data_IF_209244393342
#
_entry.id   IF_209244393342
#
_cell.length_a   1.000
_cell.length_b   1.000
_cell.length_c   1.000
_cell.angle_alpha   90.00
_cell.angle_beta   90.00
_cell.angle_gamma   90.00
#
_symmetry.space_group_name_H-M   'P 1'
#
loop_
_entity.id
_entity.type
_entity.pdbx_description
1 polymer ?
#
# COMPACT_ATOMS: atom_id res chain seq x y z
N UNK A 1 -3.35 -26.30 -46.34
CA UNK A 1 -2.86 -26.50 -44.44
C UNK A 1 -2.36 -25.10 -44.27
N UNK A 2 -1.89 -23.79 -45.00
CA UNK A 2 -1.54 -22.87 -44.75
C UNK A 2 -2.58 -21.72 -44.11
N UNK A 3 -3.92 -22.15 -44.90
CA UNK A 3 -4.92 -21.13 -44.21
C UNK A 3 -4.92 -20.83 -42.77
N UNK A 4 -5.11 -22.55 -42.01
CA UNK A 4 -5.17 -23.03 -40.58
C UNK A 4 -4.61 -22.03 -39.56
N UNK A 5 -2.95 -22.13 -40.39
CA UNK A 5 -2.40 -21.59 -39.56
C UNK A 5 -1.89 -20.02 -39.36
N UNK A 6 -2.29 -19.52 -40.54
CA UNK A 6 -2.73 -18.18 -40.50
C UNK A 6 -3.75 -17.59 -39.25
N UNK A 7 -5.08 -18.24 -39.10
CA UNK A 7 -5.94 -18.22 -38.01
C UNK A 7 -4.95 -17.99 -36.70
N UNK A 8 -4.34 -19.14 -36.09
CA UNK A 8 -3.79 -19.92 -34.76
C UNK A 8 -2.96 -18.63 -34.75
N UNK A 9 -1.70 -17.75 -35.70
CA UNK A 9 -1.05 -16.80 -35.24
C UNK A 9 -1.74 -15.49 -35.38
N UNK A 10 -3.01 -15.05 -36.04
CA UNK A 10 -3.57 -14.08 -35.60
C UNK A 10 -4.68 -14.19 -34.36
N UNK A 11 -5.09 -15.08 -33.81
CA UNK A 11 -5.76 -15.14 -32.66
C UNK A 11 -4.74 -15.39 -31.45
N UNK A 12 -3.57 -16.05 -31.41
CA UNK A 12 -2.07 -15.69 -30.49
C UNK A 12 -2.04 -14.47 -30.35
N UNK A 13 -1.71 -13.14 -31.46
CA UNK A 13 -1.53 -11.50 -31.86
C UNK A 13 -2.64 -10.49 -30.88
N UNK A 14 -3.83 -11.61 -30.85
CA UNK A 14 -4.90 -10.85 -30.02
C UNK A 14 -5.26 -10.92 -28.40
N UNK A 15 -4.55 -12.20 -27.87
CA UNK A 15 -4.38 -12.22 -26.46
C UNK A 15 -3.28 -11.17 -26.08
N UNK A 16 -2.24 -10.77 -26.71
CA UNK A 16 -1.43 -10.55 -25.99
C UNK A 16 -1.27 -8.70 -25.55
N UNK A 17 -2.62 -8.29 -25.84
CA UNK A 17 -2.64 -6.81 -26.13
C UNK A 17 -3.58 -6.62 -24.78
N UNK A 18 -3.86 -6.87 -23.35
CA UNK A 18 -4.03 -6.49 -22.42
C UNK A 18 -3.42 -6.56 -20.93
N UNK A 19 -2.44 -7.15 -20.83
CA UNK A 19 -1.63 -7.19 -19.54
C UNK A 19 -0.97 -6.03 -18.87
N UNK A 20 -1.94 -5.21 -18.55
CA UNK A 20 -1.80 -3.83 -18.09
C UNK A 20 -1.53 -3.76 -16.31
N UNK A 21 -0.43 -4.62 -15.65
CA UNK A 21 -0.33 -4.89 -14.42
C UNK A 21 -0.21 -3.63 -13.70
N UNK A 22 -1.34 -2.48 -13.07
CA UNK A 22 -1.32 -1.73 -12.16
C UNK A 22 0.04 -1.74 -11.33
N UNK A 23 0.73 -0.53 -11.23
CA UNK A 23 1.70 -0.53 -9.85
C UNK A 23 1.13 0.43 -9.17
N UNK A 24 1.58 -0.04 -7.37
CA UNK A 24 1.27 0.76 -6.19
C UNK A 24 2.53 0.90 -5.72
N UNK A 25 2.86 1.99 -4.87
CA UNK A 25 4.19 2.29 -4.19
C UNK A 25 3.10 2.84 -3.01
N UNK A 26 3.97 2.26 -1.99
CA UNK A 26 3.70 2.61 -0.95
C UNK A 26 4.63 3.13 0.49
N UNK A 27 4.29 4.01 1.33
CA UNK A 27 5.06 4.93 2.14
C UNK A 27 4.51 4.58 3.60
N UNK A 28 5.48 4.54 4.57
CA UNK A 28 5.47 4.00 6.05
C UNK A 28 5.79 5.33 6.36
N UNK A 29 4.66 5.89 7.19
CA UNK A 29 5.49 6.77 8.38
C UNK A 29 5.19 6.53 9.83
N UNK A 30 6.06 6.54 10.45
CA UNK A 30 6.04 6.13 11.62
C UNK A 30 6.13 7.40 12.89
N UNK A 31 5.13 7.96 13.62
CA UNK A 31 5.09 9.18 14.59
C UNK A 31 5.23 8.95 15.76
N UNK A 32 5.75 9.20 17.02
CA UNK A 32 5.50 9.19 18.67
C UNK A 32 6.26 8.02 19.06
N UNK A 33 7.57 8.26 19.09
CA UNK A 33 9.04 7.36 18.91
C UNK A 33 8.25 6.08 19.92
N UNK A 34 8.06 4.79 19.30
CA UNK A 34 8.33 3.45 20.01
C UNK A 34 9.70 3.21 20.86
N UNK A 35 9.14 2.67 22.03
CA UNK A 35 10.29 2.47 22.96
C UNK A 35 12.04 1.88 22.21
N UNK A 36 12.95 2.25 22.73
CA UNK A 36 14.26 2.11 21.92
C UNK A 36 14.04 0.24 21.97
N UNK A 37 14.30 -0.62 21.63
CA UNK A 37 14.30 -1.88 21.16
C UNK A 37 12.92 -2.53 20.27
N UNK A 38 11.89 -2.02 19.96
CA UNK A 38 10.62 -2.13 19.22
C UNK A 38 11.00 -1.51 18.26
N UNK A 39 12.52 -2.07 17.39
CA UNK A 39 12.44 -1.75 15.68
C UNK A 39 11.72 -2.23 14.98
N UNK A 40 10.41 -1.39 14.44
CA UNK A 40 9.88 -1.39 13.17
C UNK A 40 8.58 -3.06 13.17
N UNK A 41 8.84 -3.63 14.14
CA UNK A 41 8.24 -4.71 14.08
C UNK A 41 6.72 -4.18 13.62
N UNK A 42 5.83 -3.31 14.32
CA UNK A 42 4.75 -3.38 13.26
C UNK A 42 4.95 -2.73 11.98
N UNK A 43 5.58 -1.80 11.57
CA UNK A 43 5.71 -1.46 10.60
C UNK A 43 6.06 -2.52 9.78
N UNK A 44 6.77 -3.69 9.74
CA UNK A 44 7.15 -4.88 8.88
C UNK A 44 6.06 -5.43 8.11
N UNK A 45 5.28 -5.80 9.59
CA UNK A 45 3.68 -6.23 9.41
C UNK A 45 3.04 -5.73 8.51
N UNK A 46 2.75 -4.49 8.46
CA UNK A 46 2.00 -4.07 7.75
C UNK A 46 2.62 -3.89 6.28
N UNK A 47 4.02 -3.48 5.99
CA UNK A 47 4.69 -3.48 4.90
C UNK A 47 4.40 -5.18 4.49
N UNK A 48 5.06 -5.92 5.22
CA UNK A 48 4.37 -7.50 4.30
C UNK A 48 2.79 -7.64 3.90
N UNK A 49 1.42 -6.95 4.93
CA UNK A 49 0.62 -7.09 4.65
C UNK A 49 0.16 -6.42 2.98
N UNK A 50 0.96 -5.35 2.97
CA UNK A 50 0.61 -4.28 1.89
C UNK A 50 1.35 -5.41 0.41
N UNK A 51 2.30 -5.96 0.62
CA UNK A 51 3.43 -6.58 -0.29
C UNK A 51 2.42 -7.87 -1.02
N UNK A 52 1.93 -8.65 0.24
CA UNK A 52 1.38 -9.75 0.28
C UNK A 52 -0.50 -9.34 -0.58
N UNK A 53 -0.77 -8.78 -0.29
CA UNK A 53 -2.32 -8.41 -0.77
C UNK A 53 -2.51 -7.72 -2.15
N UNK A 54 -1.98 -6.94 -2.00
CA UNK A 54 -1.39 -6.28 -3.51
C UNK A 54 -0.83 -6.96 -4.86
N UNK A 55 0.32 -7.74 -4.46
CA UNK A 55 1.25 -8.71 -5.23
C UNK A 55 -0.16 -10.24 -5.37
N UNK A 56 -0.83 -10.22 -3.94
CA UNK A 56 -2.07 -11.17 -5.05
C UNK A 56 -3.61 -10.75 -5.40
N UNK A 57 -3.78 -9.72 -5.26
CA UNK A 57 -4.33 -8.72 -6.42
C UNK A 57 -3.73 -8.30 -7.56
N UNK A 58 -2.89 -8.44 -8.24
CA UNK A 58 -2.29 -8.65 -9.17
C UNK A 58 -1.50 -7.30 -9.94
N UNK A 59 -1.57 -6.64 -8.90
CA UNK A 59 -0.44 -5.21 -8.75
C UNK A 59 1.24 -5.32 -8.90
N UNK A 60 1.69 -4.67 -9.81
CA UNK A 60 3.11 -4.45 -9.19
C UNK A 60 3.81 -3.45 -8.15
N UNK A 61 4.01 -4.17 -6.84
CA UNK A 61 4.21 -3.47 -5.21
C UNK A 61 5.71 -3.13 -5.40
N UNK A 62 5.66 -1.66 -5.28
CA UNK A 62 6.97 -1.07 -4.89
C UNK A 62 6.91 -0.43 -3.37
N UNK A 63 7.58 0.03 -2.32
CA UNK A 63 8.04 0.40 -1.13
C UNK A 63 9.07 1.99 -1.06
N UNK A 64 8.62 3.32 -0.77
CA UNK A 64 9.27 4.05 -0.46
C UNK A 64 10.08 3.65 0.99
N UNK A 65 11.23 4.16 0.96
CA UNK A 65 12.26 4.37 2.87
C UNK A 65 10.79 4.66 3.88
N UNK A 66 11.35 4.06 4.60
CA UNK A 66 9.80 4.30 5.68
C UNK A 66 10.70 5.38 6.62
N UNK A 67 9.53 6.56 6.70
CA UNK A 67 10.00 7.81 7.90
C UNK A 67 9.78 7.55 9.20
N UNK A 68 10.69 8.17 9.47
CA UNK A 68 10.15 8.65 11.42
C UNK A 68 10.10 9.95 11.53
N UNK A 69 8.93 10.11 12.54
CA UNK A 69 9.18 11.25 13.02
C UNK A 69 8.81 11.36 14.37
N UNK A 70 9.06 12.30 15.20
CA UNK A 70 9.14 12.74 16.54
C UNK A 70 7.85 12.92 17.21
N UNK A 71 6.77 13.76 16.13
CA UNK A 71 5.47 13.64 15.91
C UNK A 71 4.52 13.83 15.29
N UNK A 72 3.41 13.35 15.09
CA UNK A 72 2.91 13.88 13.96
C UNK A 72 2.96 15.16 13.08
N UNK A 73 3.15 15.17 11.65
CA UNK A 73 3.46 16.38 10.65
C UNK A 73 2.36 17.41 11.27
N UNK A 74 2.55 18.51 11.18
CA UNK A 74 1.71 20.30 11.24
C UNK A 74 1.01 20.23 10.19
N UNK A 75 1.19 19.70 8.82
CA UNK A 75 0.65 20.04 7.82
C UNK A 75 0.10 18.84 7.53
N UNK A 76 -1.00 19.36 6.09
CA UNK A 76 -1.65 18.21 5.77
C UNK A 76 -0.94 16.98 5.27
N UNK A 77 -1.78 15.75 4.94
CA UNK A 77 -0.97 14.33 4.56
C UNK A 77 -0.29 14.81 3.42
N UNK A 78 -1.66 15.49 2.30
CA UNK A 78 -1.40 15.45 1.22
C UNK A 78 0.25 16.30 0.72
N UNK A 79 0.23 17.67 1.39
CA UNK A 79 1.24 18.27 1.33
C UNK A 79 2.70 17.50 1.66
N UNK A 80 2.48 16.82 2.87
CA UNK A 80 3.69 15.98 3.75
C UNK A 80 4.22 14.96 2.80
N UNK A 81 3.94 14.25 1.88
CA UNK A 81 3.97 13.14 1.30
C UNK A 81 4.13 13.79 -0.37
N UNK A 82 4.13 14.94 -1.28
CA UNK A 82 4.14 15.66 -2.21
C UNK A 82 5.88 14.56 -2.89
N UNK A 83 6.51 14.90 -2.12
CA UNK A 83 7.91 14.70 -2.78
C UNK A 83 7.69 12.82 -3.23
N UNK A 84 7.23 12.36 -2.61
CA UNK A 84 7.25 10.96 -2.63
C UNK A 84 6.07 10.82 -3.75
N UNK A 85 5.06 11.15 -3.77
CA UNK A 85 4.00 11.22 -4.84
C UNK A 85 4.80 11.41 -6.01
N UNK A 86 5.52 12.55 -6.11
CA UNK A 86 6.10 13.16 -7.62
C UNK A 86 7.32 11.77 -7.96
N UNK A 87 7.80 10.88 -7.05
CA UNK A 87 8.92 10.00 -7.24
C UNK A 87 8.30 8.82 -7.41
N UNK A 88 6.96 8.00 -6.93
CA UNK A 88 6.54 7.31 -7.33
C UNK A 88 5.34 7.14 -9.04
N UNK A 89 5.52 9.08 -8.70
CA UNK A 89 4.77 8.96 -10.67
C UNK A 89 6.00 9.14 -11.09
N UNK A 90 7.25 9.55 -11.88
CA UNK A 90 7.95 8.98 -12.06
C UNK A 90 8.41 7.53 -12.14
N UNK A 91 8.28 6.99 -11.17
CA UNK A 91 8.82 5.43 -11.32
C UNK A 91 7.15 4.62 -11.61
N UNK A 92 6.56 5.67 -12.21
CA UNK A 92 5.14 4.79 -13.02
C UNK A 92 4.25 4.35 -11.82
N UNK A 93 4.27 4.45 -11.00
CA UNK A 93 3.08 4.25 -9.85
C UNK A 93 1.30 4.91 -10.46
N UNK A 94 0.64 3.76 -10.63
CA UNK A 94 -0.70 4.08 -10.63
C UNK A 94 -1.38 4.64 -9.30
N UNK A 95 -1.16 4.10 -8.44
CA UNK A 95 -2.04 4.46 -6.92
C UNK A 95 -0.30 4.57 -5.96
N UNK A 96 -0.58 5.49 -4.84
CA UNK A 96 0.17 5.94 -4.01
C UNK A 96 -0.77 5.47 -2.33
N UNK A 97 -0.02 4.44 -1.59
CA UNK A 97 -1.05 4.07 -0.37
C UNK A 97 0.41 4.46 0.90
N UNK A 98 -0.46 5.36 1.30
CA UNK A 98 0.61 5.66 2.63
C UNK A 98 -0.25 5.24 4.24
N UNK A 99 0.42 4.88 4.98
CA UNK A 99 0.39 4.30 6.31
C UNK A 99 0.79 4.75 7.38
N UNK A 100 0.71 5.74 7.95
CA UNK A 100 0.56 6.14 9.32
C UNK A 100 -0.06 5.73 10.15
N UNK A 101 1.12 5.16 11.24
CA UNK A 101 1.43 4.96 12.20
C UNK A 101 1.84 5.23 13.47
N UNK A 102 1.03 5.58 14.37
CA UNK A 102 1.13 6.03 15.53
C UNK A 102 0.96 6.02 16.69
N UNK A 103 2.40 5.99 17.70
CA UNK A 103 2.44 5.32 19.34
C UNK A 103 2.04 6.50 20.14
N UNK A 104 1.56 6.32 21.44
CA UNK A 104 1.51 6.74 22.10
C UNK A 104 3.07 6.52 23.18
N UNK A 105 3.55 7.27 23.79
CA UNK A 105 5.08 7.47 24.19
C UNK A 105 5.03 6.18 25.38
N UNK A 106 4.00 5.43 25.94
CA UNK A 106 4.11 4.76 27.21
C UNK A 106 3.43 3.24 26.22
N UNK A 107 3.62 2.99 24.91
CA UNK A 107 2.67 1.68 24.29
C UNK A 107 4.00 1.18 23.22
N UNK A 108 3.86 -0.19 23.71
CA UNK A 108 4.89 -0.97 22.39
C UNK A 108 3.41 -1.28 20.95
N UNK A 109 2.57 -1.06 21.19
CA UNK A 109 1.82 -0.94 20.43
C UNK A 109 1.21 0.72 19.58
N UNK A 110 0.84 0.63 18.36
CA UNK A 110 0.65 2.05 17.77
C UNK A 110 -0.72 2.34 18.61
N UNK A 111 -1.30 3.27 18.50
CA UNK A 111 -2.18 3.89 19.64
C UNK A 111 -3.54 4.06 18.24
N UNK A 112 -2.86 4.42 16.92
CA UNK A 112 -3.67 4.74 15.75
C UNK A 112 -3.36 4.40 14.71
N UNK A 113 -3.30 3.63 13.71
CA UNK A 113 -3.00 3.47 12.19
C UNK A 113 -4.04 4.16 11.13
N UNK A 114 -3.26 4.97 10.56
CA UNK A 114 -4.32 5.62 9.46
C UNK A 114 -3.60 5.04 8.02
N UNK A 115 -4.45 4.46 7.02
CA UNK A 115 -4.09 4.18 6.03
C UNK A 115 -5.40 4.97 4.67
N UNK A 116 -4.33 5.58 3.79
CA UNK A 116 -4.66 6.68 3.11
C UNK A 116 -3.66 5.37 1.55
N UNK A 117 -4.96 5.56 0.60
CA UNK A 117 -5.11 5.00 -0.60
C UNK A 117 -5.14 6.39 -1.74
N UNK A 118 -4.47 7.05 -2.39
CA UNK A 118 -4.06 7.95 -3.46
C UNK A 118 -4.28 7.48 -5.00
N UNK A 119 -4.96 7.53 -5.66
CA UNK A 119 -4.61 7.61 -7.21
C UNK A 119 -3.39 8.56 -7.74
N UNK A 120 -2.67 8.37 -8.64
CA UNK A 120 -1.29 9.32 -8.88
C UNK A 120 -1.71 10.13 -9.81
N UNK A 121 -2.24 9.69 -11.04
CA UNK A 121 -2.57 10.78 -12.31
C UNK A 121 -4.39 10.31 -12.73
N UNK A 122 -4.89 11.69 -12.28
CA UNK A 122 -4.81 12.73 -11.58
C UNK A 122 -4.77 12.16 -10.15
N UNK A 123 -3.93 12.99 -9.46
CA UNK A 123 -3.82 12.86 -7.87
C UNK A 123 -5.08 13.42 -7.34
N UNK A 124 -6.08 12.33 -6.49
CA UNK A 124 -6.82 12.09 -5.88
C UNK A 124 -7.31 11.07 -4.73
N UNK A 125 -7.52 11.19 -3.95
CA UNK A 125 -8.29 10.35 -2.71
C UNK A 125 -8.70 9.27 -3.60
N UNK A 126 -8.70 8.29 -3.13
CA UNK A 126 -9.59 7.25 -3.12
C UNK A 126 -9.67 6.15 -1.86
N UNK A 127 -9.54 6.02 -1.39
CA UNK A 127 -9.88 5.25 -0.13
C UNK A 127 -9.02 5.64 1.46
N UNK A 128 -9.67 6.08 2.20
CA UNK A 128 -9.15 6.30 3.45
C UNK A 128 -9.63 5.51 4.78
N UNK A 129 -8.81 4.69 5.86
CA UNK A 129 -9.53 3.75 7.00
C UNK A 129 -8.35 4.13 7.73
N UNK A 130 -9.11 4.32 9.06
CA UNK A 130 -8.54 4.52 10.52
C UNK A 130 -8.94 3.25 10.81
N UNK A 131 -7.74 2.87 12.15
CA UNK A 131 -7.86 2.09 13.13
C UNK A 131 -7.08 2.38 14.13
N UNK A 132 -8.00 2.15 15.55
CA UNK A 132 -7.94 2.40 16.71
C UNK A 132 -7.24 1.47 17.61
N UNK A 133 -6.16 1.29 18.13
CA UNK A 133 -5.39 -0.10 18.62
C UNK A 133 -6.22 -1.02 19.21
N UNK A 134 -5.90 -2.06 18.62
CA UNK A 134 -6.92 -3.27 18.73
C UNK A 134 -5.93 -4.31 19.84
N UNK A 135 -6.33 -5.42 20.54
CA UNK A 135 -5.46 -6.12 21.24
C UNK A 135 -5.91 -7.32 20.45
N UNK A 136 -4.43 -8.37 19.88
CA UNK A 136 -5.01 -9.42 19.17
C UNK A 136 -4.70 -10.63 20.36
N UNK A 137 -5.14 -12.34 20.39
CA UNK A 137 -4.89 -13.09 20.71
C UNK A 137 -3.78 -14.21 20.78
N UNK A 138 -2.99 -13.43 19.18
CA UNK A 138 -1.59 -14.00 19.00
C UNK A 138 -1.40 -13.50 17.79
N UNK A 139 -0.39 -13.46 17.33
CA UNK A 139 0.37 -12.79 16.40
C UNK A 139 -0.67 -13.17 14.95
N UNK A 140 -0.65 -14.78 14.67
CA UNK A 140 -1.18 -14.97 13.57
C UNK A 140 -2.70 -13.91 13.34
N UNK A 141 -3.30 -13.63 14.37
CA UNK A 141 -4.78 -12.88 15.09
C UNK A 141 -4.66 -11.83 13.81
N UNK A 142 -3.29 -11.46 14.47
CA UNK A 142 -2.80 -10.06 14.14
C UNK A 142 -2.61 -9.76 12.72
N UNK A 143 -1.71 -10.79 11.90
CA UNK A 143 -1.08 -10.81 10.94
C UNK A 143 -2.84 -10.80 10.12
N UNK A 144 -3.85 -12.24 10.19
CA UNK A 144 -4.64 -12.19 9.27
C UNK A 144 -5.76 -11.04 9.55
N UNK A 145 -5.67 -10.22 10.63
CA UNK A 145 -6.96 -8.99 10.42
C UNK A 145 -6.33 -7.71 9.58
N UNK A 146 -4.61 -7.90 9.74
CA UNK A 146 -4.30 -6.94 8.93
C UNK A 146 -4.54 -7.14 7.15
N UNK A 147 -3.91 -8.38 7.28
CA UNK A 147 -4.37 -8.51 5.33
C UNK A 147 -6.08 -8.26 4.86
N UNK A 148 -7.19 -8.55 6.13
CA UNK A 148 -7.79 -8.33 5.73
C UNK A 148 -8.70 -6.87 5.81
N UNK A 149 -7.76 -5.99 6.41
CA UNK A 149 -7.88 -4.74 6.55
C UNK A 149 -7.53 -4.07 5.20
N UNK A 150 -5.88 -4.49 4.51
CA UNK A 150 -5.43 -4.17 3.60
C UNK A 150 -6.19 -4.85 2.23
N UNK A 151 -6.98 -5.63 2.31
CA UNK A 151 -7.67 -6.49 1.85
C UNK A 151 -9.09 -4.92 1.43
N UNK A 152 -9.71 -4.63 2.17
CA UNK A 152 -10.38 -3.74 2.12
C UNK A 152 -10.21 -2.31 1.38
N UNK A 153 -8.85 -1.47 1.04
CA UNK A 153 -8.47 -0.99 0.98
C UNK A 153 -8.31 -1.11 -1.32
N UNK A 154 -7.73 -2.75 -1.77
CA UNK A 154 -7.44 -2.71 -2.81
C UNK A 154 -8.60 -1.74 -3.27
N UNK A 155 -8.12 -1.32 -4.81
CA UNK A 155 -9.12 -0.64 -5.52
C UNK A 155 -9.32 -2.30 -6.25
N UNK A 156 -10.71 -2.35 -6.88
CA UNK A 156 -10.72 -3.57 -7.87
C UNK A 156 -10.55 -2.89 -8.91
N UNK A 157 -9.78 -3.75 -9.92
CA UNK A 157 -9.35 -3.43 -11.35
C UNK A 157 -10.26 -3.14 -12.36
N UNK A 158 -11.59 -3.59 -12.08
CA UNK A 158 -12.54 -3.54 -13.08
C UNK A 158 -13.26 -2.25 -12.73
N UNK A 159 -13.27 -1.17 -11.55
CA UNK A 159 -14.14 -0.35 -11.30
C UNK A 159 -13.95 1.15 -11.77
N UNK A 160 -13.01 1.15 -12.80
CA UNK A 160 -12.95 2.73 -13.75
C UNK A 160 -13.03 2.47 -15.31
#
# INVERSE_FOLDING_TARGET
MAKKITFVLFLGVLFVFNASAYMVSFFIIESGLPPEGTKNQYSQLWENAFFDVFFDAGYIVCNSPMMRLDSKPKMSLENFIQDEVDEARDGGADYFLVAQIDFSRDSLRPSEVSIVLFKVTPFRLIKEKKITGKTYKSEKDEIDDLRNIVKGIVPKINEF
#
